data_IF_086245734660
#
_entry.id   IF_086245734660
#
_cell.length_a   1.000
_cell.length_b   1.000
_cell.length_c   1.000
_cell.angle_alpha   90.00
_cell.angle_beta   90.00
_cell.angle_gamma   90.00
#
_symmetry.space_group_name_H-M   'P 1'
#
loop_
_entity.id
_entity.type
_entity.pdbx_description
1 polymer ?
#
# COMPACT_ATOMS: atom_id res chain seq x y z
N UNK A 1 46.46 11.63 4.60
CA UNK A 1 45.32 11.55 4.60
C UNK A 1 44.46 10.24 3.78
N UNK A 2 44.17 9.10 3.96
CA UNK A 2 44.05 8.08 3.21
C UNK A 2 43.32 7.26 3.58
N UNK A 3 42.65 7.48 4.74
CA UNK A 3 42.39 6.23 6.03
C UNK A 3 40.64 6.07 5.74
N UNK A 4 39.52 7.04 5.67
CA UNK A 4 38.40 7.55 6.32
C UNK A 4 37.56 6.75 5.31
N UNK A 5 37.53 6.71 3.97
CA UNK A 5 36.63 6.09 2.97
C UNK A 5 36.54 4.36 3.33
N UNK A 6 37.82 4.02 3.64
CA UNK A 6 37.56 2.19 3.78
C UNK A 6 36.89 1.74 4.72
N UNK A 7 36.82 2.46 5.93
CA UNK A 7 35.73 2.12 7.27
C UNK A 7 34.24 2.57 6.77
N UNK A 8 33.87 2.91 6.23
CA UNK A 8 32.46 3.89 5.73
C UNK A 8 31.75 2.70 4.94
N UNK A 9 32.90 1.96 3.88
CA UNK A 9 32.37 0.82 2.97
C UNK A 9 32.41 -0.44 4.16
N UNK A 10 33.40 -0.74 5.06
CA UNK A 10 33.16 -1.89 5.42
C UNK A 10 32.13 -1.91 6.48
N UNK A 11 31.26 -0.76 6.94
CA UNK A 11 30.52 -1.05 8.06
C UNK A 11 28.87 -1.18 7.05
N UNK A 12 28.70 -0.35 5.92
CA UNK A 12 28.24 -0.42 4.99
C UNK A 12 28.06 -2.23 4.94
N UNK A 13 28.84 -2.58 4.05
CA UNK A 13 28.50 -3.94 4.00
C UNK A 13 28.67 -5.14 4.93
N UNK A 14 28.59 -4.90 6.19
CA UNK A 14 28.62 -5.28 7.27
C UNK A 14 26.91 -5.15 7.55
N UNK A 15 26.10 -4.04 7.60
CA UNK A 15 24.85 -3.98 8.15
C UNK A 15 23.93 -4.69 6.76
N UNK A 16 24.26 -4.21 5.37
CA UNK A 16 23.91 -5.18 4.41
C UNK A 16 23.99 -6.29 4.80
N UNK A 17 24.61 -6.70 5.43
CA UNK A 17 24.93 -8.63 5.11
C UNK A 17 24.25 -9.36 6.29
N UNK A 18 24.03 -8.04 7.24
CA UNK A 18 22.96 -8.44 8.60
C UNK A 18 21.58 -8.70 7.90
N UNK A 19 21.25 -6.89 7.58
CA UNK A 19 19.77 -6.95 7.19
C UNK A 19 19.96 -8.00 5.92
N UNK A 20 20.55 -8.41 5.29
CA UNK A 20 20.13 -9.65 4.17
C UNK A 20 20.06 -10.82 4.93
N UNK A 21 20.85 -11.18 5.82
CA UNK A 21 20.34 -12.39 6.62
C UNK A 21 19.42 -12.30 7.67
N UNK A 22 18.78 -11.21 8.45
CA UNK A 22 17.67 -10.93 9.05
C UNK A 22 16.62 -10.89 7.76
N UNK A 23 16.77 -10.34 6.96
CA UNK A 23 15.63 -10.63 5.81
C UNK A 23 15.39 -11.93 5.28
N UNK A 24 16.51 -12.85 5.24
CA UNK A 24 16.17 -14.19 4.53
C UNK A 24 15.85 -14.87 5.65
N UNK A 25 16.22 -15.11 7.16
CA UNK A 25 15.24 -15.57 8.30
C UNK A 25 13.64 -15.62 8.03
N UNK A 26 14.01 -14.55 8.22
CA UNK A 26 12.51 -13.99 7.91
C UNK A 26 11.96 -14.03 6.83
N UNK A 27 12.32 -13.82 5.75
CA UNK A 27 11.36 -14.71 4.53
C UNK A 27 11.44 -16.48 4.44
N UNK A 28 12.49 -16.77 4.94
CA UNK A 28 12.30 -18.43 5.40
C UNK A 28 11.42 -18.89 6.51
N UNK A 29 10.69 -18.34 7.39
CA UNK A 29 9.86 -18.28 8.45
C UNK A 29 8.41 -18.01 7.96
N UNK A 30 8.63 -16.81 7.08
CA UNK A 30 7.06 -16.76 6.18
C UNK A 30 7.24 -17.32 5.08
N UNK A 31 7.69 -17.91 4.30
CA UNK A 31 7.52 -19.19 3.46
C UNK A 31 6.93 -20.62 3.45
N UNK A 32 7.49 -20.75 4.72
CA UNK A 32 7.09 -22.03 5.46
C UNK A 32 5.79 -21.70 6.29
N UNK A 33 5.09 -20.59 6.63
CA UNK A 33 3.93 -20.31 7.20
C UNK A 33 3.09 -20.30 6.04
N UNK A 34 3.58 -19.48 4.97
CA UNK A 34 2.74 -19.43 3.60
C UNK A 34 2.65 -20.51 3.00
N UNK A 35 3.04 -21.43 2.80
CA UNK A 35 3.18 -22.85 2.29
C UNK A 35 2.02 -23.50 2.76
N UNK A 36 2.35 -23.86 4.04
CA UNK A 36 0.88 -24.29 4.95
C UNK A 36 -0.62 -23.37 5.11
N UNK A 37 -0.39 -22.38 5.10
CA UNK A 37 -1.62 -21.77 4.66
C UNK A 37 -2.11 -21.76 3.39
N UNK A 38 -1.26 -21.72 2.35
CA UNK A 38 -1.43 -22.24 0.57
C UNK A 38 -2.43 -23.66 0.61
N UNK A 39 -1.62 -24.74 0.76
CA UNK A 39 -2.38 -25.70 1.05
C UNK A 39 -3.76 -26.09 1.40
N UNK A 40 -3.90 -25.21 2.43
CA UNK A 40 -5.56 -25.17 3.14
C UNK A 40 -6.31 -24.43 2.95
N UNK A 41 -5.87 -23.39 2.09
CA UNK A 41 -6.90 -21.81 1.59
C UNK A 41 -6.88 -21.93 0.09
N UNK A 42 -6.03 -22.36 -0.23
CA UNK A 42 -6.58 -22.88 -1.80
C UNK A 42 -7.64 -23.33 -2.63
N UNK A 43 -8.49 -24.18 -1.32
CA UNK A 43 -9.76 -24.52 -2.11
C UNK A 43 -10.99 -23.41 -1.69
N UNK A 44 -10.73 -22.48 -0.63
CA UNK A 44 -12.02 -21.95 -0.40
C UNK A 44 -11.68 -20.20 -0.88
N UNK A 45 -10.85 -20.07 -1.04
CA UNK A 45 -10.41 -18.59 -1.75
C UNK A 45 -11.00 -18.22 -3.80
N UNK A 46 -11.24 -19.24 -3.66
CA UNK A 46 -12.16 -19.15 -5.19
C UNK A 46 -13.75 -18.21 -4.82
N UNK A 47 -14.19 -18.82 -3.46
CA UNK A 47 -15.43 -18.36 -3.67
C UNK A 47 -15.28 -17.01 -2.57
N UNK A 48 -14.82 -16.53 -2.06
CA UNK A 48 -14.59 -15.28 -1.67
C UNK A 48 -14.20 -14.26 -2.49
N UNK A 49 -13.37 -14.83 -3.09
CA UNK A 49 -12.69 -13.80 -4.66
C UNK A 49 -14.01 -13.59 -5.68
N UNK A 50 -14.40 -14.74 -5.79
CA UNK A 50 -16.01 -13.87 -6.69
C UNK A 50 -16.92 -12.78 -5.82
N UNK A 51 -16.72 -13.74 -4.27
CA UNK A 51 -18.33 -12.68 -3.42
C UNK A 51 -17.51 -11.14 -3.75
N UNK A 52 -16.13 -11.01 -3.24
CA UNK A 52 -15.27 -10.06 -2.91
C UNK A 52 -15.39 -8.66 -4.06
N UNK A 53 -15.14 -9.79 -5.52
CA UNK A 53 -15.02 -8.76 -6.79
C UNK A 53 -16.49 -8.05 -7.15
N UNK A 54 -17.56 -9.35 -6.62
CA UNK A 54 -19.10 -8.63 -7.26
C UNK A 54 -19.26 -7.07 -6.25
N UNK A 55 -18.61 -7.48 -4.87
CA UNK A 55 -19.14 -6.16 -3.43
C UNK A 55 -18.14 -5.17 -4.35
N UNK A 56 -16.91 -4.94 -4.55
CA UNK A 56 -16.07 -4.42 -4.67
C UNK A 56 -15.94 -3.71 -6.20
N UNK A 57 -16.36 -4.29 -7.08
CA UNK A 57 -16.67 -3.48 -8.38
C UNK A 57 -17.40 -2.83 -7.79
N UNK A 58 -18.82 -3.03 -6.97
CA UNK A 58 -20.19 -1.57 -6.92
C UNK A 58 -19.45 -0.80 -6.10
N UNK A 59 -18.22 -0.73 -5.69
CA UNK A 59 -18.20 -0.32 -4.88
C UNK A 59 -17.19 1.01 -5.50
N UNK A 60 -16.56 0.39 -6.21
CA UNK A 60 -15.53 1.45 -7.32
C UNK A 60 -16.75 1.64 -8.46
N UNK A 61 -17.49 1.47 -8.89
CA UNK A 61 -18.27 2.28 -9.64
C UNK A 61 -18.89 3.23 -9.00
N UNK A 62 -19.48 3.30 -7.90
CA UNK A 62 -20.00 4.27 -7.13
C UNK A 62 -19.15 5.18 -6.23
N UNK A 63 -17.58 4.75 -6.41
CA UNK A 63 -16.58 6.02 -5.84
C UNK A 63 -15.97 6.64 -7.35
N UNK A 64 -16.48 5.88 -8.45
CA UNK A 64 -15.58 6.52 -9.60
C UNK A 64 -16.96 7.55 -10.19
N UNK A 65 -18.16 7.43 -10.06
CA UNK A 65 -18.73 8.75 -10.14
C UNK A 65 -18.82 9.46 -9.35
N UNK A 66 -19.11 9.29 -7.95
CA UNK A 66 -18.90 10.41 -6.73
C UNK A 66 -17.43 10.98 -7.01
N UNK A 67 -15.89 9.66 -7.09
CA UNK A 67 -14.63 10.90 -7.49
C UNK A 67 -14.86 11.35 -8.80
N UNK A 68 -15.35 11.55 -9.89
CA UNK A 68 -15.88 12.12 -10.88
C UNK A 68 -16.63 13.57 -10.68
N UNK A 69 -17.73 13.64 -10.12
CA UNK A 69 -18.48 14.49 -9.72
C UNK A 69 -17.52 15.64 -8.60
N UNK A 70 -16.82 14.93 -7.68
CA UNK A 70 -16.45 15.84 -6.50
C UNK A 70 -14.62 16.14 -6.83
N UNK A 71 -14.28 15.66 -8.11
CA UNK A 71 -12.72 15.95 -8.09
C UNK A 71 -12.60 17.47 -8.89
N UNK A 72 -13.83 17.82 -9.92
CA UNK A 72 -13.50 19.34 -10.40
C UNK A 72 -13.08 20.20 -9.55
N UNK A 73 -13.89 20.38 -8.35
CA UNK A 73 -13.77 21.62 -7.35
C UNK A 73 -12.37 21.03 -6.17
N UNK A 74 -12.19 19.20 -5.99
CA UNK A 74 -10.94 19.52 -5.08
C UNK A 74 -9.55 19.81 -6.42
N UNK A 75 -9.97 19.30 -7.42
CA UNK A 75 -8.44 19.29 -8.44
C UNK A 75 -7.95 20.91 -8.54
N UNK A 76 -9.27 22.14 -8.18
CA UNK A 76 -8.45 23.09 -8.51
C UNK A 76 -7.67 23.68 -7.10
N UNK A 77 -8.34 22.84 -5.90
CA UNK A 77 -7.56 23.05 -4.73
C UNK A 77 -5.90 22.51 -4.76
N UNK A 78 -5.74 20.89 -4.80
CA UNK A 78 -5.33 21.20 -5.37
C UNK A 78 -4.08 21.43 -6.11
N UNK A 79 -4.20 21.62 -7.53
CA UNK A 79 -3.30 22.71 -8.28
C UNK A 79 -2.99 23.86 -7.59
N UNK A 80 -3.67 24.58 -7.02
CA UNK A 80 -3.30 25.60 -6.36
C UNK A 80 -1.58 25.32 -5.51
N UNK A 81 -2.22 24.46 -4.52
CA UNK A 81 -1.19 24.38 -3.54
C UNK A 81 -0.15 23.06 -4.19
N UNK A 82 0.17 22.59 -5.22
CA UNK A 82 1.33 21.99 -6.27
C UNK A 82 1.62 23.35 -6.47
N UNK A 83 1.00 24.27 -7.22
CA UNK A 83 1.66 25.15 -8.36
C UNK A 83 2.52 26.11 -7.13
N UNK A 84 1.79 26.18 -5.65
CA UNK A 84 3.10 26.95 -4.77
C UNK A 84 3.88 26.08 -4.37
N UNK A 85 3.75 25.08 -3.99
CA UNK A 85 4.89 24.01 -3.71
C UNK A 85 5.88 23.98 -5.11
N UNK A 86 5.45 24.13 -6.61
CA UNK A 86 6.33 24.57 -7.38
C UNK A 86 7.27 25.45 -7.87
N UNK A 87 6.85 26.86 -7.16
CA UNK A 87 6.99 27.93 -6.91
C UNK A 87 8.07 28.27 -6.03
N UNK A 88 8.05 27.54 -4.91
CA UNK A 88 8.45 27.77 -3.69
C UNK A 88 9.95 26.71 -4.28
N UNK A 89 9.76 25.45 -4.77
CA UNK A 89 11.11 24.65 -5.33
C UNK A 89 11.65 25.20 -6.13
N UNK A 90 11.47 25.94 -7.62
CA UNK A 90 11.82 26.87 -8.48
C UNK A 90 12.33 27.80 -8.00
N UNK A 91 11.79 28.69 -6.79
CA UNK A 91 12.80 29.42 -6.19
C UNK A 91 14.23 28.91 -5.36
N UNK A 92 13.81 27.64 -4.50
CA UNK A 92 15.15 26.93 -4.22
C UNK A 92 16.19 26.51 -4.89
N UNK A 93 15.81 26.16 -6.50
CA UNK A 93 16.39 25.74 -7.10
C UNK A 93 17.60 26.46 -8.48
N UNK A 94 16.82 28.13 -8.69
CA UNK A 94 17.41 29.36 -8.82
C UNK A 94 18.17 29.71 -8.06
N UNK A 95 18.04 29.90 -6.32
CA UNK A 95 18.96 30.74 -5.67
C UNK A 95 19.52 29.57 -4.70
N UNK A 96 19.18 28.09 -5.10
CA UNK A 96 19.93 26.82 -4.01
C UNK A 96 21.53 26.34 -4.43
N UNK A 97 22.60 26.65 -3.87
CA UNK A 97 24.24 26.30 -4.01
C UNK A 97 24.02 24.69 -4.88
N UNK A 98 24.75 24.99 -5.76
CA UNK A 98 25.16 23.38 -7.01
C UNK A 98 25.19 21.98 -6.44
N UNK A 99 25.59 21.70 -5.22
CA UNK A 99 26.86 20.26 -5.14
C UNK A 99 25.50 19.65 -4.12
N UNK A 100 24.96 18.70 -4.84
CA UNK A 100 23.87 17.80 -4.31
C UNK A 100 24.09 16.61 -5.20
N UNK A 101 24.51 15.04 -4.50
CA UNK A 101 24.71 14.04 -5.71
C UNK A 101 23.34 13.10 -6.06
N UNK A 102 22.04 14.23 -5.15
CA UNK A 102 20.64 14.00 -5.53
C UNK A 102 20.10 14.22 -7.39
N UNK A 103 21.05 15.16 -7.81
CA UNK A 103 20.76 16.10 -9.10
C UNK A 103 21.10 14.67 -10.01
N UNK A 104 22.32 13.96 -10.16
CA UNK A 104 22.49 12.93 -10.57
C UNK A 104 21.83 11.49 -10.89
N UNK A 105 20.51 11.44 -9.48
CA UNK A 105 20.06 10.17 -9.97
C UNK A 105 18.50 11.14 -10.36
N UNK A 106 18.38 12.32 -10.19
CA UNK A 106 17.08 12.98 -10.97
C UNK A 106 17.91 13.12 -12.23
N UNK A 107 18.80 13.53 -12.81
CA UNK A 107 19.25 13.34 -13.86
C UNK A 107 18.80 11.96 -14.67
N UNK A 108 19.31 10.92 -13.94
CA UNK A 108 19.03 9.57 -14.50
C UNK A 108 16.94 9.52 -14.56
N UNK A 109 16.88 9.53 -13.89
CA UNK A 109 14.90 9.40 -13.93
C UNK A 109 14.27 10.44 -15.05
N UNK A 110 15.21 11.17 -14.94
CA UNK A 110 14.66 12.39 -16.34
C UNK A 110 14.40 12.13 -17.46
N UNK A 111 15.67 11.30 -17.84
CA UNK A 111 15.83 10.52 -18.97
C UNK A 111 15.07 8.94 -19.08
N UNK A 112 14.60 8.19 -17.94
CA UNK A 112 13.38 7.49 -18.13
C UNK A 112 12.02 7.85 -17.78
N UNK A 113 12.00 9.63 -17.21
CA UNK A 113 10.47 9.62 -17.82
C UNK A 113 10.36 10.49 -18.76
N UNK A 114 11.12 10.85 -19.85
CA UNK A 114 11.06 11.42 -21.12
C UNK A 114 10.45 10.13 -22.18
N UNK A 115 10.47 8.78 -21.61
CA UNK A 115 10.26 8.05 -22.52
C UNK A 115 9.27 7.41 -21.98
N UNK A 116 8.52 7.24 -20.68
CA UNK A 116 7.02 7.18 -20.00
C UNK A 116 6.64 8.31 -20.80
N UNK A 117 6.79 9.57 -20.79
CA UNK A 117 5.48 10.73 -21.25
C UNK A 117 5.54 10.59 -22.90
N UNK A 118 6.38 10.47 -23.31
CA UNK A 118 6.54 9.80 -25.13
C UNK A 118 5.57 8.67 -25.51
N UNK A 119 5.83 7.55 -24.40
CA UNK A 119 4.75 6.13 -24.16
C UNK A 119 2.99 6.67 -23.71
N UNK A 120 3.02 7.57 -22.80
CA UNK A 120 2.01 7.66 -22.76
C UNK A 120 1.04 8.58 -23.84
N UNK A 121 1.93 9.61 -24.38
CA UNK A 121 1.72 10.57 -25.56
C UNK A 121 1.24 9.57 -26.66
N UNK A 122 2.14 8.78 -26.83
CA UNK A 122 1.55 7.77 -27.94
C UNK A 122 0.51 6.68 -28.01
N UNK A 123 0.52 5.96 -26.82
CA UNK A 123 -0.87 5.02 -26.31
C UNK A 123 -1.95 5.60 -25.53
N UNK A 124 -1.58 6.82 -25.18
CA UNK A 124 -2.97 7.38 -24.20
C UNK A 124 -2.79 6.12 -22.95
N UNK A 125 -3.86 6.81 -21.76
CA UNK A 125 -3.94 6.92 -20.53
C UNK A 125 -4.46 5.20 -20.42
N UNK A 126 -5.38 4.79 -21.69
CA UNK A 126 -5.97 3.23 -21.89
C UNK A 126 -5.37 2.36 -21.91
N UNK A 127 -3.90 3.25 -23.17
CA UNK A 127 -3.21 1.40 -23.48
C UNK A 127 -2.47 1.61 -22.26
N UNK A 128 -1.75 2.27 -21.17
CA UNK A 128 -1.35 1.94 -19.99
C UNK A 128 -2.03 0.81 -19.07
N UNK A 129 -3.18 1.40 -19.37
CA UNK A 129 -4.09 0.26 -18.45
C UNK A 129 -4.36 -1.18 -18.65
N UNK A 130 -4.25 -0.92 -20.28
CA UNK A 130 -4.39 -1.61 -20.69
C UNK A 130 -3.15 -2.96 -20.94
N UNK A 131 -2.05 -2.24 -20.92
CA UNK A 131 -0.82 -3.00 -20.49
C UNK A 131 -0.36 -3.81 -19.95
N UNK A 132 -0.88 -2.43 -17.79
CA UNK A 132 -0.98 -3.36 -16.52
C UNK A 132 -1.42 -4.19 -16.59
N UNK A 133 -2.82 -4.13 -16.91
CA UNK A 133 -4.25 -5.44 -17.04
C UNK A 133 -3.28 -6.58 -17.44
N UNK A 134 -2.86 -6.50 -18.60
CA UNK A 134 -1.91 -7.70 -19.78
C UNK A 134 -0.86 -8.19 -18.89
N UNK A 135 -0.02 -7.20 -17.77
CA UNK A 135 1.29 -7.73 -17.07
C UNK A 135 0.44 -8.42 -15.66
N UNK A 136 -0.17 -8.12 -15.70
CA UNK A 136 -1.32 -8.19 -13.90
C UNK A 136 -1.40 -9.88 -14.40
N UNK A 137 -2.40 -9.97 -15.30
CA UNK A 137 -2.50 -11.31 -15.82
C UNK A 137 -1.72 -12.28 -16.18
N UNK A 138 -0.27 -11.99 -16.79
CA UNK A 138 0.50 -12.76 -17.07
C UNK A 138 1.71 -13.01 -15.87
N UNK A 139 1.61 -12.48 -15.12
CA UNK A 139 2.40 -11.92 -13.94
C UNK A 139 1.96 -11.83 -12.53
N UNK A 140 0.56 -12.59 -11.96
CA UNK A 140 -0.37 -12.40 -11.26
C UNK A 140 0.75 -12.50 -9.48
N UNK A 141 1.27 -13.06 -9.45
CA UNK A 141 2.28 -13.14 -8.22
C UNK A 141 3.03 -12.08 -7.89
N UNK A 142 4.02 -11.14 -8.79
CA UNK A 142 4.63 -10.39 -8.67
C UNK A 142 3.81 -8.71 -8.73
N UNK A 143 2.38 -9.20 -9.40
CA UNK A 143 1.62 -8.26 -9.47
C UNK A 143 0.73 -7.73 -7.90
N UNK A 144 0.73 -8.74 -7.70
CA UNK A 144 0.28 -8.67 -5.70
C UNK A 144 1.53 -7.97 -5.04
N UNK A 145 2.50 -8.59 -5.14
CA UNK A 145 3.56 -8.08 -4.31
C UNK A 145 3.48 -7.12 -4.47
N UNK A 146 3.76 -7.03 -5.67
CA UNK A 146 4.04 -5.09 -6.07
C UNK A 146 2.66 -4.27 -5.42
N UNK A 147 1.52 -4.66 -5.50
CA UNK A 147 0.42 -4.00 -5.34
C UNK A 147 0.52 -4.03 -3.28
N UNK A 148 0.98 -5.13 -3.08
CA UNK A 148 0.96 -5.13 -1.40
C UNK A 148 2.47 -3.94 -0.88
N UNK A 149 3.50 -3.80 -1.30
CA UNK A 149 4.12 -2.82 -1.45
C UNK A 149 3.40 -1.59 -0.96
N UNK A 150 3.47 -0.83 -2.54
CA UNK A 150 2.38 0.36 -3.10
C UNK A 150 1.23 0.69 -1.99
N UNK A 151 0.39 -0.63 -1.60
CA UNK A 151 -0.68 -0.31 -0.59
C UNK A 151 -0.11 -0.07 0.70
N UNK A 152 0.92 -0.85 0.73
CA UNK A 152 1.05 -0.60 2.48
C UNK A 152 1.76 0.85 2.54
N UNK A 153 2.71 1.72 1.64
CA UNK A 153 3.52 2.82 1.10
C UNK A 153 1.57 3.82 1.91
N UNK A 154 1.15 3.47 0.82
CA UNK A 154 -0.09 4.65 0.09
C UNK A 154 -1.10 4.24 1.83
N UNK A 155 -1.32 3.26 2.61
CA UNK A 155 -2.24 2.70 3.40
C UNK A 155 -1.40 3.71 4.66
N UNK A 156 -0.04 3.37 4.55
CA UNK A 156 0.57 4.37 6.15
C UNK A 156 0.60 5.63 5.61
N UNK A 157 0.72 6.67 4.81
CA UNK A 157 0.60 7.57 4.17
C UNK A 157 -1.02 8.38 4.50
N UNK A 158 -2.26 7.80 4.10
CA UNK A 158 -3.56 7.84 4.75
C UNK A 158 -3.79 7.70 6.29
N UNK A 159 -2.56 7.03 6.65
CA UNK A 159 -3.51 6.39 8.40
C UNK A 159 -2.27 7.58 8.69
N UNK A 160 -1.01 8.12 8.11
CA UNK A 160 -0.71 9.62 8.97
C UNK A 160 -0.75 11.04 8.31
N UNK A 161 -1.83 11.18 7.64
CA UNK A 161 -2.19 12.05 7.27
C UNK A 161 -3.87 12.35 7.40
N UNK A 162 -4.10 11.07 7.68
CA UNK A 162 -5.38 11.10 8.84
C UNK A 162 -5.74 11.25 9.66
N UNK A 163 -5.28 12.67 10.44
CA UNK A 163 -5.92 12.87 11.53
C UNK A 163 -7.28 13.84 11.48
N UNK A 164 -8.38 12.79 11.86
CA UNK A 164 -9.43 12.62 11.77
C UNK A 164 -10.94 11.94 10.68
N UNK A 165 -11.18 10.78 11.97
CA UNK A 165 -12.42 10.67 11.48
C UNK A 165 -12.49 9.44 10.29
N UNK A 166 -11.90 8.17 10.16
CA UNK A 166 -12.77 6.78 9.37
C UNK A 166 -12.11 5.34 10.61
N UNK A 167 -12.73 5.54 10.94
CA UNK A 167 -12.49 3.86 11.55
C UNK A 167 -12.72 2.74 11.09
N UNK A 168 -12.60 1.80 10.46
CA UNK A 168 -12.45 0.93 9.37
C UNK A 168 -13.89 -0.03 10.49
N UNK A 169 -14.87 0.14 9.92
CA UNK A 169 -15.73 -1.09 11.08
C UNK A 169 -15.50 -2.25 10.10
N UNK A 170 -14.89 -3.50 11.25
CA UNK A 170 -15.23 -4.52 11.38
C UNK A 170 -15.21 -6.00 12.64
N UNK A 171 -16.01 -5.31 13.58
CA UNK A 171 -16.26 -6.24 14.78
C UNK A 171 -17.51 -6.65 14.72
N UNK A 172 -17.74 -7.26 13.55
CA UNK A 172 -19.21 -8.31 13.41
C UNK A 172 -18.43 -9.62 14.12
N UNK A 173 -18.81 -9.75 15.55
CA UNK A 173 -18.40 -10.63 16.18
C UNK A 173 -19.63 -12.13 15.77
N UNK A 174 -19.22 -12.68 15.22
CA UNK A 174 -20.30 -13.99 15.28
C UNK A 174 -20.56 -14.39 17.14
N UNK A 175 -21.41 -13.59 17.78
CA UNK A 175 -22.10 -14.05 18.81
C UNK A 175 -22.87 -15.31 18.05
N UNK A 176 -22.07 -16.86 18.32
CA UNK A 176 -22.93 -17.74 18.74
C UNK A 176 -23.30 -17.88 19.65
N UNK A 177 -25.02 -17.73 20.01
CA UNK A 177 -25.73 -18.05 20.50
C UNK A 177 -26.21 -19.62 20.82
N UNK A 178 -25.03 -20.02 21.36
CA UNK A 178 -24.81 -21.47 22.03
C UNK A 178 -25.45 -21.30 23.62
N UNK A 179 -26.59 -21.40 23.54
CA UNK A 179 -27.59 -21.91 24.88
C UNK A 179 -28.49 -22.69 25.13
N UNK A 180 -27.98 -23.80 24.68
CA UNK A 180 -29.06 -25.13 24.62
C UNK A 180 -28.94 -25.57 26.31
N UNK A 181 -30.07 -25.53 27.08
CA UNK A 181 -30.63 -26.62 27.64
C UNK A 181 -30.47 -26.47 28.69
N UNK A 182 -31.64 -26.76 30.27
CA UNK A 182 -31.72 -26.94 30.97
C UNK A 182 -31.67 -25.74 32.64
N UNK A 183 -32.28 -25.24 33.42
CA UNK A 183 -33.15 -25.90 33.90
C UNK A 183 -34.25 -24.82 34.79
N UNK A 184 -35.50 -24.83 34.78
CA UNK A 184 -36.36 -24.17 35.73
C UNK A 184 -35.70 -24.62 37.35
N UNK A 185 -35.80 -23.49 38.23
CA UNK A 185 -36.57 -23.51 39.57
C UNK A 185 -36.45 -22.45 40.00
N UNK A 186 -37.28 -22.25 40.72
CA UNK A 186 -37.66 -21.13 41.46
C UNK A 186 -37.72 -21.09 42.96
N UNK A 187 -37.00 -19.82 43.36
CA UNK A 187 -37.33 -19.66 44.82
C UNK A 187 -36.34 -18.15 45.63
N UNK A 188 -36.49 -17.14 45.87
CA UNK A 188 -36.58 -16.20 46.28
C UNK A 188 -35.27 -15.81 47.62
N UNK A 189 -35.01 -15.40 47.95
CA UNK A 189 -33.41 -14.78 48.40
C UNK A 189 -33.76 -14.91 50.25
N UNK A 190 -32.46 -14.99 50.83
CA UNK A 190 -32.54 -15.15 52.07
C UNK A 190 -31.00 -14.63 52.48
N UNK A 191 -31.06 -13.19 53.14
CA UNK A 191 -29.78 -12.91 54.24
C UNK A 191 -30.24 -13.59 55.31
N UNK A 192 -29.45 -13.90 56.73
CA UNK A 192 -28.38 -13.61 57.24
C UNK A 192 -27.11 -14.30 57.93
N UNK A 193 -26.87 -13.72 59.16
CA UNK A 193 -26.29 -12.73 59.90
C UNK A 193 -25.10 -11.66 59.46
#
# INVERSE_FOLDING_TARGET
MSGESTDATGRARVVGREAKEEASATADVAGRAAEKTMETAGREVGAVVEEARHQADTMVRDMRTRVTEEADEQTHRAAETLRRWADDLADMAEHGRDDSPARTMVARTAHRGQRAARYLDHRGVEGVLGDLSRFARRRPGAFLAGAALTGLVVGRLARAGGGNGASPGADRSPERSATGGGTGDSAAPVVPP
#
